data_IF_028690614172
#
_entry.id   IF_028690614172
#
_cell.length_a   1.000
_cell.length_b   1.000
_cell.length_c   1.000
_cell.angle_alpha   90.00
_cell.angle_beta   90.00
_cell.angle_gamma   90.00
#
_symmetry.space_group_name_H-M   'P 1'
#
loop_
_entity.id
_entity.type
_entity.pdbx_description
1 polymer ?
#
# COMPACT_ATOMS: atom_id res chain seq x y z
N UNK A 1 -18.40 -72.81 -14.66
CA UNK A 1 -19.30 -72.25 -15.06
C UNK A 1 -20.03 -71.39 -14.10
N UNK A 2 -20.26 -70.41 -14.70
CA UNK A 2 -20.80 -69.29 -13.78
C UNK A 2 -19.74 -68.27 -14.07
N UNK A 3 -19.27 -67.11 -14.65
CA UNK A 3 -20.27 -66.31 -15.60
C UNK A 3 -20.56 -64.56 -14.90
N UNK A 4 -20.58 -63.64 -15.87
CA UNK A 4 -20.93 -62.27 -15.77
C UNK A 4 -20.48 -61.39 -15.16
N UNK A 5 -19.32 -60.62 -16.36
CA UNK A 5 -19.91 -58.92 -16.99
C UNK A 5 -19.74 -58.02 -15.73
N UNK A 6 -18.97 -56.75 -15.68
CA UNK A 6 -19.62 -55.29 -15.38
C UNK A 6 -18.60 -54.76 -15.69
N UNK A 7 -18.90 -53.77 -17.08
CA UNK A 7 -19.40 -52.09 -16.92
C UNK A 7 -18.48 -51.25 -16.92
N UNK A 8 -18.07 -50.34 -17.96
CA UNK A 8 -17.16 -49.17 -17.71
C UNK A 8 -17.73 -48.42 -16.67
N UNK A 9 -17.34 -47.67 -15.62
CA UNK A 9 -17.89 -46.94 -14.97
C UNK A 9 -16.82 -45.19 -15.66
N UNK A 10 -17.67 -44.21 -15.61
CA UNK A 10 -17.90 -42.62 -15.90
C UNK A 10 -17.07 -42.42 -14.08
N UNK A 11 -16.51 -41.67 -13.88
CA UNK A 11 -16.05 -40.67 -12.94
C UNK A 11 -14.81 -40.19 -13.39
N UNK A 12 -14.84 -38.65 -14.08
CA UNK A 12 -15.29 -37.35 -13.27
C UNK A 12 -14.36 -37.18 -12.24
N UNK A 13 -13.36 -35.58 -12.75
CA UNK A 13 -12.97 -34.69 -11.51
C UNK A 13 -12.83 -33.61 -11.74
N UNK A 14 -13.37 -32.55 -11.85
CA UNK A 14 -13.21 -31.19 -12.15
C UNK A 14 -12.23 -31.19 -11.17
N UNK A 15 -10.91 -30.66 -11.52
CA UNK A 15 -9.44 -29.85 -11.02
C UNK A 15 -9.59 -28.62 -11.82
N UNK A 16 -10.16 -27.65 -11.26
CA UNK A 16 -9.67 -26.22 -11.56
C UNK A 16 -10.15 -25.59 -9.76
N UNK A 17 -9.42 -26.06 -8.94
CA UNK A 17 -9.53 -25.19 -7.73
C UNK A 17 -8.81 -23.83 -8.22
N UNK A 18 -9.66 -22.94 -8.07
CA UNK A 18 -9.05 -21.30 -8.30
C UNK A 18 -8.86 -20.90 -6.89
N UNK A 19 -7.37 -21.23 -6.25
CA UNK A 19 -7.65 -20.88 -4.96
C UNK A 19 -7.48 -19.36 -5.11
N UNK A 20 -8.53 -18.72 -4.87
CA UNK A 20 -8.81 -17.19 -4.62
C UNK A 20 -7.97 -17.69 -3.34
N UNK A 21 -6.60 -17.16 -2.65
CA UNK A 21 -6.29 -16.61 -1.52
C UNK A 21 -6.84 -15.16 -1.19
N UNK A 22 -7.52 -14.87 -0.52
CA UNK A 22 -7.99 -13.82 0.10
C UNK A 22 -6.48 -13.26 1.04
N UNK A 23 -5.88 -12.53 0.19
CA UNK A 23 -4.89 -11.42 0.76
C UNK A 23 -4.74 -10.88 2.36
N UNK A 24 -4.41 -11.82 3.24
CA UNK A 24 -4.12 -11.46 4.46
C UNK A 24 -4.10 -10.27 4.88
N UNK A 25 -4.76 -9.38 5.36
CA UNK A 25 -4.68 -8.60 5.81
C UNK A 25 -3.87 -8.66 7.52
N UNK A 26 -2.97 -7.88 7.37
CA UNK A 26 -2.67 -7.70 8.86
C UNK A 26 -3.30 -7.08 9.82
N UNK A 27 -3.43 -7.78 10.35
CA UNK A 27 -4.73 -7.30 11.89
C UNK A 27 -3.79 -5.61 12.42
N UNK A 28 -4.15 -4.89 11.77
CA UNK A 28 -4.19 -3.11 12.70
C UNK A 28 -5.99 -3.56 12.93
N UNK A 29 -6.30 -3.70 14.05
CA UNK A 29 -7.87 -3.41 14.12
C UNK A 29 -8.22 -1.72 13.68
N UNK A 30 -9.30 -2.18 12.64
CA UNK A 30 -9.84 -0.98 12.54
C UNK A 30 -10.27 0.60 13.11
N UNK A 31 -9.69 1.62 12.83
CA UNK A 31 -9.27 2.38 13.71
C UNK A 31 -8.12 2.79 14.57
N UNK A 32 -7.17 1.82 14.24
CA UNK A 32 -5.79 2.07 14.87
C UNK A 32 -4.80 2.16 13.94
N UNK A 33 -5.08 2.81 12.77
CA UNK A 33 -3.78 3.86 12.19
C UNK A 33 -3.50 4.88 12.82
N UNK A 34 -3.36 5.52 13.60
CA UNK A 34 -3.06 6.08 14.78
C UNK A 34 -1.78 5.87 15.74
N UNK A 35 -2.34 4.27 15.50
CA UNK A 35 -0.71 3.58 15.26
C UNK A 35 0.62 3.53 14.92
N UNK A 36 -0.04 3.92 13.56
CA UNK A 36 1.02 4.38 12.32
C UNK A 36 1.80 5.59 12.70
N UNK A 37 1.53 6.45 13.73
CA UNK A 37 2.29 7.82 13.96
C UNK A 37 4.10 7.29 14.21
N UNK A 38 4.71 8.17 13.43
CA UNK A 38 5.96 8.58 13.20
C UNK A 38 6.75 8.71 12.12
N UNK A 39 7.90 7.89 11.92
CA UNK A 39 8.33 8.76 10.36
C UNK A 39 8.68 6.94 9.87
N UNK A 40 8.20 6.97 8.55
CA UNK A 40 8.65 5.45 7.75
C UNK A 40 9.10 6.07 6.73
N UNK A 41 10.32 4.86 6.43
CA UNK A 41 11.40 5.32 5.56
C UNK A 41 11.69 3.96 4.81
N UNK A 42 11.17 3.96 3.48
CA UNK A 42 11.45 3.40 2.22
C UNK A 42 12.57 2.72 2.54
N UNK A 43 12.37 1.17 1.85
CA UNK A 43 13.30 -0.09 1.85
C UNK A 43 13.04 -0.56 0.84
N UNK A 44 13.65 0.03 -0.32
CA UNK A 44 13.91 -0.27 -2.09
C UNK A 44 13.64 -1.99 -2.20
N UNK A 45 14.80 -2.06 -1.23
CA UNK A 45 15.26 -3.76 -1.30
C UNK A 45 13.69 -4.45 -1.46
N UNK A 46 13.07 -4.28 -0.54
CA UNK A 46 11.68 -4.83 -0.12
C UNK A 46 10.76 -4.53 -0.41
N UNK A 47 10.52 -3.57 -1.51
CA UNK A 47 9.73 -3.16 -2.50
C UNK A 47 9.29 -4.01 -3.93
N UNK A 48 7.93 -3.66 -4.29
CA UNK A 48 8.15 -4.76 -5.93
C UNK A 48 6.34 -4.27 -6.30
N UNK A 49 6.92 -3.75 -7.69
CA UNK A 49 5.90 -3.28 -8.29
C UNK A 49 5.03 -2.52 -7.70
N UNK A 50 3.57 -2.73 -7.04
CA UNK A 50 2.52 -1.59 -6.47
C UNK A 50 2.88 -1.38 -5.30
N UNK A 51 3.67 -2.56 -4.80
CA UNK A 51 3.51 -2.97 -2.97
C UNK A 51 4.81 -1.90 -2.86
N UNK A 52 4.67 -0.84 -1.71
CA UNK A 52 6.38 -0.68 -1.10
C UNK A 52 6.50 -0.98 0.41
N UNK A 53 7.48 -0.79 1.00
CA UNK A 53 8.29 -1.38 2.34
C UNK A 53 8.47 -0.29 2.93
N UNK A 54 8.09 0.16 3.76
CA UNK A 54 8.31 0.87 4.88
C UNK A 54 9.23 0.07 6.18
N UNK A 55 10.19 0.82 7.27
CA UNK A 55 10.24 0.22 8.34
C UNK A 55 10.66 2.15 8.92
N UNK A 56 10.24 1.71 10.40
CA UNK A 56 10.34 3.00 11.21
C UNK A 56 11.84 3.86 11.13
N UNK A 57 11.67 4.88 11.59
CA UNK A 57 13.04 5.94 11.33
C UNK A 57 14.25 5.11 12.53
N UNK A 58 13.78 4.31 13.74
CA UNK A 58 14.38 3.68 14.31
C UNK A 58 14.79 2.53 14.30
N UNK A 59 14.69 2.11 12.58
CA UNK A 59 15.69 0.53 12.32
C UNK A 59 17.19 1.62 11.49
N UNK A 60 18.16 0.12 12.08
CA UNK A 60 19.67 0.59 12.00
C UNK A 60 19.91 0.53 10.55
N UNK A 61 19.34 1.35 9.21
CA UNK A 61 19.52 1.17 8.13
C UNK A 61 20.96 1.48 7.91
N UNK A 62 21.37 0.90 6.66
CA UNK A 62 23.09 1.28 6.20
C UNK A 62 23.01 3.32 5.71
N UNK A 63 23.92 3.66 6.28
CA UNK A 63 23.70 5.16 5.75
C UNK A 63 24.59 5.41 4.75
N UNK A 64 22.89 6.36 3.86
CA UNK A 64 22.78 6.69 2.71
C UNK A 64 22.94 8.40 2.48
N UNK A 65 23.84 9.37 1.75
CA UNK A 65 24.25 10.03 1.70
C UNK A 65 23.02 10.71 1.04
N UNK A 66 22.34 11.75 1.42
CA UNK A 66 21.21 12.43 0.83
C UNK A 66 19.66 11.88 1.50
N UNK A 67 20.22 11.30 2.56
CA UNK A 67 19.14 10.71 3.46
C UNK A 67 17.77 9.39 2.87
N UNK A 68 16.91 9.05 3.03
CA UNK A 68 16.05 8.24 2.37
C UNK A 68 14.64 8.29 2.20
N UNK A 69 13.86 8.31 1.28
CA UNK A 69 12.40 8.73 1.38
C UNK A 69 11.66 8.25 1.95
N UNK A 70 9.81 8.66 1.97
CA UNK A 70 9.37 8.01 3.21
C UNK A 70 8.36 8.97 3.53
N UNK A 71 7.76 8.89 4.86
CA UNK A 71 6.63 9.68 5.32
C UNK A 71 6.39 9.59 6.52
N UNK A 72 6.12 10.96 7.14
CA UNK A 72 5.50 10.81 8.57
C UNK A 72 4.25 10.61 8.92
N UNK A 73 3.35 10.14 9.66
CA UNK A 73 2.45 10.71 10.07
C UNK A 73 2.10 11.15 11.14
N UNK A 74 1.58 11.86 11.38
CA UNK A 74 1.80 12.44 12.83
C UNK A 74 0.29 13.14 13.16
N UNK A 75 -0.42 13.76 14.46
CA UNK A 75 -0.96 13.87 15.27
C UNK A 75 -2.13 14.78 14.50
N UNK A 76 -3.46 15.12 14.98
CA UNK A 76 -4.47 16.01 13.80
C UNK A 76 -3.88 15.54 12.42
N UNK A 77 -3.87 14.74 12.04
CA UNK A 77 -4.12 14.58 10.47
C UNK A 77 -2.70 15.10 9.92
N UNK A 78 -1.79 15.62 10.96
CA UNK A 78 -0.17 15.84 9.96
C UNK A 78 0.20 14.78 8.83
N UNK A 79 0.26 15.00 7.84
CA UNK A 79 1.45 14.35 7.01
C UNK A 79 2.37 14.89 6.29
N UNK A 80 3.50 14.36 6.15
CA UNK A 80 4.76 14.61 5.63
C UNK A 80 5.23 14.01 4.47
N UNK A 81 5.45 14.18 3.16
CA UNK A 81 6.57 12.93 2.11
C UNK A 81 7.71 13.67 2.57
N UNK A 82 8.62 12.67 2.14
CA UNK A 82 10.09 12.89 2.09
C UNK A 82 10.75 12.37 0.65
N UNK A 83 10.32 12.83 -0.27
CA UNK A 83 11.08 12.63 -1.48
C UNK A 83 12.57 12.79 -2.07
N UNK A 84 13.35 12.10 -2.80
CA UNK A 84 14.56 12.71 -3.19
C UNK A 84 14.62 14.32 -4.04
N UNK A 85 15.60 15.03 -3.62
CA UNK A 85 15.39 16.11 -4.81
C UNK A 85 16.04 15.90 -5.77
N UNK A 86 15.98 16.57 -7.12
CA UNK A 86 16.98 16.70 -8.16
C UNK A 86 18.49 16.68 -7.98
N UNK A 87 18.61 17.60 -7.07
CA UNK A 87 19.92 17.52 -6.48
C UNK A 87 20.70 16.85 -5.40
N UNK A 88 19.89 15.89 -5.37
CA UNK A 88 20.13 14.74 -3.96
C UNK A 88 19.65 15.35 -2.36
N UNK A 89 19.64 14.99 -1.55
CA UNK A 89 19.47 15.36 -0.33
C UNK A 89 17.35 15.03 -0.65
N UNK A 90 16.99 14.83 0.45
CA UNK A 90 15.13 15.16 0.77
C UNK A 90 14.71 16.64 0.76
N UNK A 91 13.80 16.58 0.36
CA UNK A 91 12.38 17.46 -0.10
C UNK A 91 10.89 17.60 0.84
N UNK A 92 10.95 17.81 1.98
CA UNK A 92 9.74 17.56 2.61
C UNK A 92 9.06 18.48 2.14
N UNK A 93 7.63 17.82 1.82
CA UNK A 93 6.04 17.90 1.32
C UNK A 93 5.03 17.83 2.78
N UNK A 94 4.71 18.92 2.97
CA UNK A 94 3.38 19.10 3.68
C UNK A 94 2.21 18.82 3.30
N UNK A 95 1.20 17.92 4.10
CA UNK A 95 -0.04 17.77 3.94
C UNK A 95 -0.96 17.33 4.92
N UNK A 96 -1.91 16.61 4.69
CA UNK A 96 -2.65 15.75 5.68
C UNK A 96 -3.29 14.10 5.27
N UNK A 97 -3.57 13.79 6.42
CA UNK A 97 -4.27 12.35 6.01
C UNK A 97 -5.15 12.20 6.79
N UNK A 98 -6.31 11.13 6.28
CA UNK A 98 -7.35 10.79 6.96
C UNK A 98 -7.81 9.25 6.98
N UNK A 99 -8.30 8.19 7.51
CA UNK A 99 -8.46 7.52 7.35
C UNK A 99 -10.22 7.09 6.64
N UNK A 100 -9.95 6.07 5.73
CA UNK A 100 -11.23 6.14 4.91
C UNK A 100 -12.22 4.86 5.44
N UNK A 101 -13.40 5.04 5.09
CA UNK A 101 -14.29 4.02 5.23
C UNK A 101 -14.10 2.49 5.45
N UNK A 102 -13.13 1.80 4.43
CA UNK A 102 -12.33 1.07 4.04
C UNK A 102 -11.03 0.80 4.86
N UNK A 103 -10.58 1.81 5.14
CA UNK A 103 -9.30 1.79 6.73
C UNK A 103 -7.97 1.73 5.82
N UNK A 104 -8.47 2.72 4.81
CA UNK A 104 -7.42 3.21 3.69
C UNK A 104 -6.53 4.64 4.40
N UNK A 105 -5.33 5.02 4.14
CA UNK A 105 -4.85 6.14 4.45
C UNK A 105 -5.34 7.55 3.09
N UNK A 106 -6.28 8.27 3.18
CA UNK A 106 -6.60 8.83 2.15
C UNK A 106 -5.59 10.04 2.52
N UNK A 107 -4.51 10.70 1.49
CA UNK A 107 -3.54 11.31 1.50
C UNK A 107 -3.57 12.79 0.64
N UNK A 108 -3.56 14.05 0.76
CA UNK A 108 -3.62 14.87 0.34
C UNK A 108 -2.65 16.10 0.53
N UNK A 109 -1.78 16.07 -0.51
CA UNK A 109 -0.76 17.45 -0.57
C UNK A 109 -0.77 18.39 -1.21
N UNK A 110 -1.15 20.00 -0.70
CA UNK A 110 -2.10 20.43 -1.44
C UNK A 110 -0.77 22.07 -2.08
N UNK A 111 0.37 21.54 -1.86
CA UNK A 111 1.57 22.69 -2.25
C UNK A 111 2.36 22.05 -3.70
N UNK A 112 1.91 21.54 -4.03
CA UNK A 112 2.30 20.90 -5.29
C UNK A 112 1.95 21.59 -6.56
N UNK A 113 2.46 22.28 -7.11
CA UNK A 113 2.03 22.86 -9.06
C UNK A 113 2.41 22.10 -9.83
N UNK A 114 1.37 21.60 -10.33
CA UNK A 114 0.33 21.22 -10.74
C UNK A 114 -0.17 20.37 -9.19
N UNK A 115 -1.07 20.50 -8.78
CA UNK A 115 -1.84 19.82 -7.42
C UNK A 115 -2.39 18.41 -7.84
N UNK A 116 -1.14 17.56 -6.89
CA UNK A 116 -1.26 16.39 -6.80
C UNK A 116 -2.22 15.68 -6.54
N UNK A 117 -3.57 14.48 -7.29
CA UNK A 117 -4.76 14.29 -7.30
C UNK A 117 -4.07 13.61 -5.58
N UNK A 118 -5.10 14.00 -4.60
CA UNK A 118 -5.69 12.87 -3.73
C UNK A 118 -5.22 11.72 -3.68
N UNK A 119 -4.51 10.79 -3.23
CA UNK A 119 -4.44 9.18 -3.60
C UNK A 119 -4.83 8.05 -1.97
N UNK A 120 -5.41 7.55 -2.64
CA UNK A 120 -5.49 6.07 -1.10
C UNK A 120 -3.99 5.25 -1.05
N UNK A 121 -3.92 5.20 -0.29
CA UNK A 121 -2.86 4.05 0.42
C UNK A 121 -3.39 2.89 1.31
N UNK A 122 -3.45 1.76 0.51
CA UNK A 122 -4.00 0.71 1.62
C UNK A 122 -2.98 -0.17 2.27
N UNK A 123 -3.05 -0.48 3.61
CA UNK A 123 -1.93 -1.51 4.13
C UNK A 123 -2.20 -2.52 3.72
N UNK A 124 -1.66 -3.30 3.22
CA UNK A 124 -1.08 -4.86 2.88
C UNK A 124 -0.50 -5.79 4.10
N UNK A 125 0.33 -5.25 4.69
CA UNK A 125 0.71 -6.00 6.19
C UNK A 125 1.45 -4.58 7.12
N UNK A 126 1.52 -5.31 8.28
CA UNK A 126 2.51 -4.58 9.40
C UNK A 126 3.09 -5.50 10.61
N UNK A 127 3.93 -6.36 9.94
CA UNK A 127 4.61 -7.34 10.78
C UNK A 127 6.29 -6.87 11.13
N UNK A 128 6.93 -7.60 12.43
CA UNK A 128 8.18 -6.86 13.05
C UNK A 128 8.90 -6.00 12.45
N UNK A 129 8.24 -4.41 12.20
CA UNK A 129 8.47 -3.24 12.02
C UNK A 129 8.52 -3.01 10.80
N UNK A 130 8.44 -4.19 10.09
CA UNK A 130 7.74 -3.48 8.56
C UNK A 130 6.71 -3.38 7.93
N UNK A 131 5.93 -1.89 7.55
CA UNK A 131 5.07 -1.54 7.03
C UNK A 131 4.72 -1.58 5.66
N UNK A 132 3.81 -2.46 5.10
CA UNK A 132 3.88 -2.32 3.70
C UNK A 132 2.27 -2.03 3.13
N UNK A 133 2.42 -1.25 2.33
CA UNK A 133 1.57 -0.49 1.72
C UNK A 133 1.04 -0.26 -0.06
N UNK A 134 0.37 0.07 -0.45
CA UNK A 134 0.11 -0.33 -1.97
C UNK A 134 -0.70 1.12 -2.10
N UNK A 135 -0.25 2.00 -3.46
CA UNK A 135 -0.39 3.64 -3.64
C UNK A 135 -2.19 2.48 -4.71
N UNK A 136 -3.57 3.13 -3.59
CA UNK A 136 -4.20 2.75 -4.80
C UNK A 136 -4.27 4.19 -5.69
N UNK A 137 -4.47 4.11 -6.92
CA UNK A 137 -4.33 5.08 -8.08
C UNK A 137 -5.71 5.02 -8.84
N UNK A 138 -6.26 5.67 -8.73
CA UNK A 138 -7.49 5.75 -9.72
C UNK A 138 -8.65 6.39 -8.39
N UNK A 139 -8.91 7.56 -8.89
CA UNK A 139 -9.86 7.98 -9.59
C UNK A 139 -9.07 9.09 -10.90
N UNK A 140 -9.65 8.68 -11.93
CA UNK A 140 -9.16 9.84 -13.24
C UNK A 140 -10.13 11.10 -12.53
N UNK A 141 -9.88 11.97 -12.60
CA UNK A 141 -10.53 13.41 -12.51
C UNK A 141 -11.31 13.42 -13.81
N UNK A 142 -12.75 12.75 -12.81
CA UNK A 142 -14.19 12.92 -13.99
C UNK A 142 -13.22 14.19 -14.85
N UNK A 143 -13.60 13.26 -16.54
CA UNK A 143 -13.77 14.18 -17.84
C UNK A 143 -13.63 15.86 -17.32
N UNK A 144 -12.86 16.43 -17.87
CA UNK A 144 -13.73 17.71 -17.90
C UNK A 144 -14.28 17.80 -19.50
N UNK A 145 -15.30 17.84 -18.73
CA UNK A 145 -16.91 18.32 -20.28
C UNK A 145 -16.00 19.58 -20.44
N UNK A 146 -15.46 19.51 -21.21
CA UNK A 146 -15.72 20.57 -22.30
C UNK A 146 -16.29 20.89 -22.98
N UNK A 147 -17.61 21.17 -22.18
CA UNK A 147 -18.87 21.81 -23.27
C UNK A 147 -18.41 22.74 -24.48
N UNK A 148 -18.65 22.77 -25.81
CA UNK A 148 -18.12 23.95 -26.37
C UNK A 148 -19.21 25.58 -25.43
#
# INVERSE_FOLDING_TARGET
MVSVSRLGGLAGILLLAVACHPDHSAELPAGQLAALHGTWLLVPEASRADTLSYRRNTYRFKYRPGGRPGFRLGPAQRFVRYDVAPGGGLVAQEGTWTETTAGHLLIHLPELEPSEPDYELEMLDYKQGVLRLRRLSERPAVEIIRNP
#
